data_IF_841517753572
#
_entry.id   IF_841517753572
#
_cell.length_a   1.000
_cell.length_b   1.000
_cell.length_c   1.000
_cell.angle_alpha   90.00
_cell.angle_beta   90.00
_cell.angle_gamma   90.00
#
_symmetry.space_group_name_H-M   'P 1'
#
loop_
_entity.id
_entity.type
_entity.pdbx_description
1 polymer ?
#
# COMPACT_ATOMS: atom_id res chain seq x y z
N UNK A 1 -21.27 0.60 -0.38
CA UNK A 1 -19.88 1.89 0.00
C UNK A 1 -19.79 2.69 -1.52
N UNK A 2 -19.80 3.62 -1.92
CA UNK A 2 -19.55 3.72 -3.20
C UNK A 2 -18.01 3.73 -3.39
N UNK A 3 -17.79 2.92 -4.59
CA UNK A 3 -16.25 3.11 -5.21
C UNK A 3 -15.16 4.04 -5.22
N UNK A 4 -15.35 4.92 -5.58
CA UNK A 4 -14.64 6.08 -5.66
C UNK A 4 -14.15 6.59 -4.03
N UNK A 5 -14.88 6.28 -3.10
CA UNK A 5 -14.26 6.65 -2.19
C UNK A 5 -13.02 5.30 -1.84
N UNK A 6 -13.12 4.47 -2.34
CA UNK A 6 -11.58 3.61 -1.78
C UNK A 6 -10.74 4.04 -2.65
N UNK A 7 -11.09 4.48 -4.45
CA UNK A 7 -10.00 4.48 -5.21
C UNK A 7 -9.03 5.97 -4.44
N UNK A 8 -10.15 7.13 -3.61
CA UNK A 8 -9.43 8.15 -3.36
C UNK A 8 -8.66 7.80 -1.82
N UNK A 9 -9.24 7.27 -1.21
CA UNK A 9 -8.44 6.48 -0.26
C UNK A 9 -7.13 5.89 -0.23
N UNK A 10 -6.78 4.63 -1.19
CA UNK A 10 -6.07 4.33 -1.75
C UNK A 10 -4.78 5.15 -2.66
N UNK A 11 -5.31 6.61 -3.36
CA UNK A 11 -4.14 6.90 -3.49
C UNK A 11 -3.77 8.04 -2.63
N UNK A 12 -4.74 8.30 -1.84
CA UNK A 12 -4.14 9.34 -0.51
C UNK A 12 -2.63 8.81 0.31
N UNK A 13 -3.27 7.33 0.57
CA UNK A 13 -2.68 6.81 1.55
C UNK A 13 -1.07 6.30 0.40
N UNK A 14 -1.09 6.14 -0.86
CA UNK A 14 -0.01 5.74 -1.27
C UNK A 14 0.99 6.90 -1.55
N UNK A 15 0.09 7.96 -2.06
CA UNK A 15 1.18 9.03 -2.09
C UNK A 15 1.83 9.22 -0.54
N UNK A 16 0.91 9.33 -0.15
CA UNK A 16 1.41 9.38 2.15
C UNK A 16 2.72 8.89 2.40
N UNK A 17 2.57 7.30 1.68
CA UNK A 17 3.32 6.16 1.87
C UNK A 17 4.89 6.59 0.73
N UNK A 18 4.70 6.86 0.00
CA UNK A 18 5.76 6.66 -0.76
C UNK A 18 6.80 8.79 -0.29
N UNK A 19 5.98 9.43 -0.40
CA UNK A 19 6.58 10.52 0.74
C UNK A 19 7.29 10.21 1.93
N UNK A 20 6.70 9.67 2.39
CA UNK A 20 7.06 9.15 3.98
C UNK A 20 8.64 7.82 3.49
N UNK A 21 8.50 6.84 2.42
CA UNK A 21 9.73 6.24 2.05
C UNK A 21 11.07 6.97 1.67
N UNK A 22 10.69 8.65 0.84
CA UNK A 22 11.47 9.28 0.40
C UNK A 22 12.25 9.94 1.36
N UNK A 23 11.61 10.51 3.03
CA UNK A 23 12.20 11.10 3.85
C UNK A 23 12.80 10.04 4.43
N UNK A 24 13.75 9.25 3.80
CA UNK A 24 14.61 8.74 4.40
C UNK A 24 14.99 8.81 6.40
N UNK A 25 13.88 8.92 6.66
CA UNK A 25 13.77 9.10 8.24
C UNK A 25 13.26 8.01 8.92
N UNK A 26 13.93 7.87 10.38
CA UNK A 26 13.33 7.17 11.31
C UNK A 26 12.24 6.31 11.28
N UNK A 27 10.91 7.17 10.31
CA UNK A 27 9.93 7.44 10.46
C UNK A 27 9.44 6.03 9.17
N UNK A 28 10.16 5.71 8.84
CA UNK A 28 9.92 5.60 6.58
C UNK A 28 9.62 3.59 6.79
N UNK A 29 9.71 3.07 8.22
CA UNK A 29 8.80 1.87 8.88
C UNK A 29 7.48 1.92 8.66
N UNK A 30 6.69 3.34 8.90
CA UNK A 30 5.14 3.10 8.55
C UNK A 30 4.96 3.23 7.33
N UNK A 31 6.01 3.66 6.36
CA UNK A 31 5.36 4.13 5.23
C UNK A 31 5.01 2.34 4.60
N UNK A 32 5.33 1.16 5.27
CA UNK A 32 5.09 0.37 5.05
C UNK A 32 3.74 -0.45 4.97
N UNK A 33 3.36 0.05 6.03
CA UNK A 33 1.87 0.32 6.77
C UNK A 33 0.65 1.44 6.13
N UNK A 34 0.89 1.82 5.34
CA UNK A 34 0.59 2.90 4.79
C UNK A 34 0.20 2.58 3.52
N UNK A 35 1.21 1.54 2.63
CA UNK A 35 1.05 1.31 1.41
C UNK A 35 0.22 -0.13 1.14
N UNK A 36 0.13 -1.04 2.62
CA UNK A 36 -0.19 -1.88 2.90
C UNK A 36 -1.89 -1.71 2.83
N UNK A 37 -2.38 -0.62 3.68
CA UNK A 37 -3.91 0.06 3.72
C UNK A 37 -4.04 0.58 2.01
N UNK A 38 -3.04 0.75 1.40
CA UNK A 38 -3.43 1.63 0.54
C UNK A 38 -3.75 0.69 -0.40
N UNK A 39 -3.04 -0.45 -0.63
CA UNK A 39 -2.52 -1.85 -1.74
C UNK A 39 -4.12 -2.85 -1.43
N UNK A 40 -4.39 -3.17 0.06
CA UNK A 40 -5.98 -3.78 0.32
C UNK A 40 -7.31 -2.37 -0.53
N UNK A 41 -6.79 -1.55 -0.01
CA UNK A 41 -8.44 -0.68 -0.39
C UNK A 41 -8.04 -0.77 -1.90
N UNK A 42 -7.38 -0.95 -2.70
CA UNK A 42 -7.45 -0.65 -4.49
C UNK A 42 -7.38 -2.24 -4.88
N UNK A 43 -6.58 -3.39 -4.48
CA UNK A 43 -7.21 -4.46 -4.87
C UNK A 43 -8.74 -4.65 -4.33
N UNK A 44 -9.33 -4.57 -3.27
CA UNK A 44 -10.66 -4.58 -3.53
C UNK A 44 -11.46 -3.78 -4.30
N UNK A 45 -11.30 -2.69 -4.81
CA UNK A 45 -11.64 -1.74 -5.78
C UNK A 45 -11.50 -2.38 -7.05
N UNK A 46 -10.19 -2.87 -7.69
CA UNK A 46 -10.09 -3.51 -8.66
C UNK A 46 -11.00 -5.08 -8.65
N UNK A 47 -11.05 -5.66 -7.60
CA UNK A 47 -11.99 -6.95 -8.06
C UNK A 47 -12.88 -6.81 -8.26
N UNK A 48 -13.67 -5.41 -7.73
CA UNK A 48 -15.34 -5.07 -8.17
C UNK A 48 -15.34 -4.71 -9.27
N UNK A 49 -14.51 -3.95 -10.01
CA UNK A 49 -15.02 -3.54 -11.41
C UNK A 49 -13.87 -4.47 -12.22
N UNK A 50 -13.23 -5.87 -12.15
CA UNK A 50 -12.77 -6.37 -12.96
C UNK A 50 -11.31 -5.84 -13.29
N UNK A 51 -11.14 -4.84 -12.83
CA UNK A 51 -9.48 -4.56 -13.41
C UNK A 51 -7.92 -5.56 -13.01
N UNK A 52 -8.28 -6.59 -14.02
CA UNK A 52 -7.45 -7.63 -13.30
C UNK A 52 -5.54 -7.25 -13.37
N UNK A 53 -5.35 -5.95 -14.37
CA UNK A 53 -3.77 -5.80 -13.99
C UNK A 53 -3.38 -4.58 -13.06
N UNK A 54 -4.77 -4.12 -12.38
CA UNK A 54 -4.75 -3.14 -11.03
C UNK A 54 -4.59 -3.98 -9.70
N UNK A 55 -5.74 -5.08 -9.78
CA UNK A 55 -5.34 -6.36 -8.86
C UNK A 55 -3.83 -6.82 -8.78
N UNK A 56 -3.47 -7.15 -10.18
CA UNK A 56 -2.22 -8.07 -10.48
C UNK A 56 -0.83 -7.05 -9.99
N UNK A 57 -0.89 -5.73 -10.00
CA UNK A 57 -0.40 -4.55 -9.42
C UNK A 57 -0.61 -4.27 -7.64
N UNK A 58 -1.55 -4.69 -7.06
CA UNK A 58 -1.80 -3.85 -5.90
C UNK A 58 -1.45 -5.57 -4.93
N UNK A 59 -1.30 -6.56 -5.98
CA UNK A 59 -1.04 -7.83 -5.18
C UNK A 59 0.39 -7.30 -5.21
N UNK A 60 1.01 -7.58 -5.84
CA UNK A 60 2.62 -7.10 -6.08
C UNK A 60 3.03 -6.18 -4.85
N UNK A 61 2.54 -4.95 -4.65
CA UNK A 61 2.66 -4.18 -4.11
C UNK A 61 2.47 -4.02 -2.12
N UNK A 62 1.43 -5.37 -2.67
CA UNK A 62 1.11 -6.17 -1.17
C UNK A 62 1.71 -6.97 -0.72
N UNK A 63 2.51 -7.90 -1.54
CA UNK A 63 3.46 -8.65 -1.44
C UNK A 63 4.60 -7.65 -1.14
N UNK A 64 5.30 -6.36 -1.63
CA UNK A 64 6.72 -5.58 -1.11
C UNK A 64 6.05 -5.38 -0.16
N UNK A 65 5.35 -4.86 0.05
CA UNK A 65 4.37 -4.29 1.45
C UNK A 65 4.78 -5.17 2.64
N UNK A 66 4.13 -6.10 2.88
CA UNK A 66 4.67 -6.75 3.81
C UNK A 66 5.72 -7.61 4.00
N UNK A 67 6.81 -7.24 2.90
CA UNK A 67 8.11 -7.48 2.91
C UNK A 67 9.11 -6.56 3.23
N UNK A 68 8.24 -5.49 3.17
CA UNK A 68 8.37 -4.17 3.96
C UNK A 68 9.01 -4.48 5.39
N UNK A 69 7.44 -4.39 5.74
CA UNK A 69 6.94 -4.84 7.52
C UNK A 69 8.03 -5.12 7.66
N UNK A 70 8.05 -6.71 7.36
CA UNK A 70 8.66 -7.96 8.18
C UNK A 70 10.22 -7.48 7.78
N UNK A 71 11.16 -6.83 7.07
CA UNK A 71 12.29 -6.78 6.63
C UNK A 71 12.57 -5.37 8.41
N UNK A 72 12.06 -4.15 8.00
CA UNK A 72 11.78 -3.27 9.12
C UNK A 72 11.43 -3.50 10.71
N UNK A 73 10.52 -4.36 10.89
CA UNK A 73 10.11 -4.94 11.81
C UNK A 73 10.73 -6.15 12.90
N UNK A 74 10.95 -6.93 11.83
CA UNK A 74 11.05 -8.09 12.41
C UNK A 74 12.71 -8.62 11.65
N UNK A 75 13.12 -8.08 10.82
CA UNK A 75 14.99 -8.51 10.54
C UNK A 75 15.68 -7.00 11.72
N UNK A 76 15.22 -6.39 12.42
CA UNK A 76 16.00 -5.59 13.38
C UNK A 76 16.76 -6.67 14.08
N UNK A 77 17.58 -7.05 13.60
CA UNK A 77 18.82 -7.75 14.58
C UNK A 77 19.38 -6.58 14.88
#
# INVERSE_FOLDING_TARGET
MNPVHLEWLGAAFGLSGSFLLASTTRHSRYAWLLFAVSNVSLAAFAAIHSYFGLLLLNLGFGVSSSLGIYNNFWRVK
#
